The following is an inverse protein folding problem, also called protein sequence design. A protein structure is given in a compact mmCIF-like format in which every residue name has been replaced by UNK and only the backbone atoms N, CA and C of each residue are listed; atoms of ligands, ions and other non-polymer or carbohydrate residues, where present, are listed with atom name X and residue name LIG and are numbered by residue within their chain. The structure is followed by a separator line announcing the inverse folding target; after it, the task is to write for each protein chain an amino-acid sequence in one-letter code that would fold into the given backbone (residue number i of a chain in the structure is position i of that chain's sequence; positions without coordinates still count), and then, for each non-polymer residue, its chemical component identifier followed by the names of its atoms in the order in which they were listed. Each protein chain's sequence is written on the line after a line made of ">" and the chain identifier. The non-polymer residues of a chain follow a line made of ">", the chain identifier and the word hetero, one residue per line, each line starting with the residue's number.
data_IF_599827650215
#
_entry.id   IF_599827650215
#
_cell.length_a   1.000
_cell.length_b   1.000
_cell.length_c   1.000
_cell.angle_alpha   90.00
_cell.angle_beta   90.00
_cell.angle_gamma   90.00
#
_symmetry.space_group_name_H-M   'P 1'
#
loop_
_entity.id
_entity.type
_entity.pdbx_description
1 polymer ?
#
# COMPACT_ATOMS: atom_id res chain seq x y z
N UNK A 1 -12.29 10.52 -1.03
CA UNK A 1 -10.93 9.67 -0.58
C UNK A 1 -10.14 9.53 -2.22
N UNK A 2 -9.23 10.04 -2.39
CA UNK A 2 -8.06 9.75 -3.86
C UNK A 2 -7.29 8.32 -3.28
N UNK A 3 -7.86 7.25 -3.55
CA UNK A 3 -7.25 6.35 -3.63
C UNK A 3 -7.06 5.64 -5.07
N UNK A 4 -5.96 5.10 -5.90
CA UNK A 4 -5.92 4.54 -6.81
C UNK A 4 -5.80 3.25 -6.59
N UNK A 5 -7.00 2.14 -7.33
CA UNK A 5 -7.02 1.08 -7.10
C UNK A 5 -6.24 0.24 -7.90
N UNK A 6 -5.65 -1.23 -8.00
CA UNK A 6 -5.29 -1.82 -9.04
C UNK A 6 -6.23 -1.69 -10.70
N UNK A 7 -5.38 -1.55 -11.16
CA UNK A 7 -6.41 -1.43 -12.94
C UNK A 7 -5.96 -2.82 -13.19
N UNK A 8 -7.80 -3.10 -13.70
CA UNK A 8 -7.26 -4.54 -14.60
C UNK A 8 -7.75 -4.66 -15.88
N UNK A 9 -7.50 -4.99 -16.95
CA UNK A 9 -7.86 -5.50 -18.17
C UNK A 9 -9.47 -5.66 -18.14
N UNK A 10 -10.21 -5.23 -19.16
CA UNK A 10 -11.60 -5.90 -19.10
C UNK A 10 -11.44 -7.73 -19.41
N UNK A 11 -10.42 -7.87 -20.40
CA UNK A 11 -10.27 -9.35 -20.85
C UNK A 11 -9.75 -9.93 -19.92
N UNK A 12 -9.09 -9.46 -18.55
CA UNK A 12 -8.11 -10.32 -17.24
C UNK A 12 -9.32 -10.35 -16.60
N UNK A 13 -9.10 -11.64 -15.59
CA UNK A 13 -9.18 -12.14 -14.61
C UNK A 13 -8.73 -12.61 -13.86
N UNK A 14 -7.84 -11.70 -12.89
CA UNK A 14 -6.63 -11.84 -11.47
C UNK A 14 -6.97 -12.87 -10.91
N UNK A 15 -6.76 -13.03 -10.27
CA UNK A 15 -6.98 -14.82 -9.09
C UNK A 15 -6.19 -13.93 -8.08
N UNK A 16 -6.88 -12.59 -7.59
CA UNK A 16 -6.13 -11.64 -6.08
C UNK A 16 -5.40 -12.61 -5.24
N UNK A 17 -3.71 -12.89 -4.73
CA UNK A 17 -3.41 -13.14 -3.91
C UNK A 17 -2.57 -12.01 -3.26
N UNK A 18 -2.62 -10.35 -3.54
CA UNK A 18 -2.10 -9.30 -3.14
C UNK A 18 -3.19 -8.12 -3.54
N UNK A 19 -3.77 -7.10 -2.61
CA UNK A 19 -4.80 -6.21 -2.92
C UNK A 19 -4.06 -4.88 -2.73
N UNK A 20 -2.75 -3.90 -3.65
CA UNK A 20 -2.49 -3.42 -3.35
C UNK A 20 -3.01 -1.84 -4.00
N UNK A 21 -3.08 -0.73 -2.81
CA UNK A 21 -3.70 0.55 -3.59
C UNK A 21 -2.51 1.59 -3.20
N UNK A 22 -2.82 2.60 -3.70
CA UNK A 22 -1.95 3.79 -4.04
C UNK A 22 -2.59 4.57 -3.57
N UNK A 23 -1.85 5.95 -1.88
CA UNK A 23 -2.85 6.91 -1.95
C UNK A 23 -0.98 7.86 -1.48
N UNK A 24 -1.65 9.31 -2.42
CA UNK A 24 -0.52 10.47 -2.47
C UNK A 24 -0.17 10.95 -1.31
N UNK A 25 1.06 10.85 -0.21
CA UNK A 25 0.64 10.99 1.58
C UNK A 25 0.52 12.78 1.27
N UNK A 26 1.67 12.88 0.20
CA UNK A 26 1.81 14.94 0.15
C UNK A 26 0.50 15.64 0.46
N UNK A 27 -0.40 14.94 0.03
CA UNK A 27 -1.80 15.81 -0.20
C UNK A 27 -2.90 15.15 1.28
N UNK A 28 -2.09 14.94 2.28
CA UNK A 28 -2.89 13.93 3.32
C UNK A 28 -2.69 14.39 4.94
N UNK A 29 -2.90 14.51 5.60
CA UNK A 29 -2.42 15.31 7.30
C UNK A 29 -1.40 14.24 7.37
N UNK A 30 -2.08 13.11 7.25
CA UNK A 30 -1.25 11.59 7.37
C UNK A 30 -0.28 10.98 6.88
N UNK A 31 0.65 10.56 7.07
CA UNK A 31 1.81 9.72 6.47
C UNK A 31 1.34 8.66 6.22
N UNK A 32 2.45 7.34 5.96
CA UNK A 32 2.08 6.09 5.60
C UNK A 32 2.54 5.44 7.10
N UNK A 33 3.33 6.00 8.01
CA UNK A 33 4.24 5.19 9.13
C UNK A 33 2.74 5.49 10.07
N UNK A 34 2.51 6.77 10.21
CA UNK A 34 1.06 7.33 11.19
C UNK A 34 -0.24 6.21 10.91
N UNK A 35 -0.84 6.16 9.62
CA UNK A 35 -1.47 5.25 8.68
C UNK A 35 -1.67 3.79 9.49
N UNK A 36 0.03 3.18 8.94
CA UNK A 36 -0.54 1.83 9.58
C UNK A 36 -0.56 2.30 11.05
N UNK A 37 0.16 2.72 12.00
CA UNK A 37 -0.32 2.52 13.27
C UNK A 37 -1.97 3.20 13.51
N UNK A 38 -2.58 4.07 13.32
CA UNK A 38 -4.18 4.02 13.23
C UNK A 38 -4.29 2.82 12.39
N UNK A 39 -4.47 2.28 11.47
CA UNK A 39 -5.19 0.82 11.13
C UNK A 39 -4.90 -0.45 12.21
N UNK A 40 -3.90 -0.30 12.80
CA UNK A 40 -3.23 -0.96 13.78
C UNK A 40 -3.97 -0.99 15.04
N UNK A 41 -4.57 0.40 15.74
CA UNK A 41 -4.56 0.13 16.67
C UNK A 41 -6.52 -0.44 16.52
N UNK A 42 -6.82 -0.36 15.26
CA UNK A 42 -8.07 -0.60 15.03
C UNK A 42 -8.16 -2.28 14.95
N UNK A 43 -6.89 -3.06 14.99
CA UNK A 43 -6.93 -4.39 14.99
C UNK A 43 -6.88 -4.66 13.24
N UNK A 44 -6.18 -3.71 12.12
CA UNK A 44 -6.19 -4.32 10.98
C UNK A 44 -4.86 -4.00 10.17
N UNK A 45 -4.07 -4.58 9.88
CA UNK A 45 -2.46 -4.87 9.84
C UNK A 45 -2.68 -4.94 7.97
N UNK A 46 -1.47 -3.77 8.05
CA UNK A 46 -1.60 -3.20 6.77
C UNK A 46 -0.33 -3.83 6.22
N UNK A 47 0.28 -4.40 4.75
CA UNK A 47 0.91 -4.61 4.69
C UNK A 47 2.19 -3.66 3.58
N UNK A 48 3.24 -3.85 3.69
CA UNK A 48 4.08 -3.30 2.27
C UNK A 48 4.65 -4.49 1.47
N UNK A 49 4.60 -4.09 0.37
CA UNK A 49 5.11 -4.82 -0.83
C UNK A 49 5.81 -4.47 -2.15
N UNK A 50 7.05 -4.01 -1.98
CA UNK A 50 8.36 -4.28 -0.76
C UNK A 50 9.02 -3.20 -1.10
N UNK A 51 9.45 -2.79 0.19
CA UNK A 51 11.32 -1.52 -0.17
C UNK A 51 11.44 -1.90 -1.79
N UNK A 52 12.20 -0.94 -2.31
CA UNK A 52 12.61 -1.13 -3.53
C UNK A 52 14.00 -1.51 -3.32
N UNK A 53 14.24 -2.63 -4.65
CA UNK A 53 15.39 -3.23 -4.46
C UNK A 53 16.74 -2.67 -4.24
N UNK A 54 16.85 -1.57 -5.55
CA UNK A 54 18.10 -0.61 -5.25
C UNK A 54 18.29 -0.29 -3.77
N UNK A 55 17.57 0.50 -3.27
CA UNK A 55 17.28 0.60 -1.96
C UNK A 55 17.71 0.09 -0.40
N UNK A 56 18.13 -1.32 -1.08
CA UNK A 56 18.28 -2.15 -0.04
C UNK A 56 20.37 -1.78 0.55
N UNK A 57 20.63 -2.26 1.53
CA UNK A 57 21.94 -2.15 1.90
C UNK A 57 23.04 -2.66 0.98
N UNK A 58 22.85 -3.96 0.74
CA UNK A 58 23.55 -4.86 -0.24
C UNK A 58 23.79 -4.05 -1.69
N UNK A 59 22.66 -3.37 -2.41
CA UNK A 59 22.95 -3.01 -3.47
C UNK A 59 23.30 -1.65 -3.27
N UNK A 60 23.12 -0.59 -2.35
CA UNK A 60 24.19 0.54 -2.03
C UNK A 60 25.07 0.25 -2.13
N UNK A 61 25.92 -1.06 -1.82
CA UNK A 61 27.43 -1.05 -1.48
C UNK A 61 27.81 -1.40 -3.12
N UNK A 62 26.90 -1.57 -3.66
CA UNK A 62 27.23 -1.97 -5.15
C UNK A 62 27.03 -0.45 -6.21
N UNK A 63 26.81 0.11 -5.06
CA UNK A 63 26.30 2.46 -6.38
C UNK A 63 25.40 2.76 -6.64
N UNK A 64 24.44 1.80 -6.16
CA UNK A 64 22.93 2.07 -6.21
C UNK A 64 22.45 2.88 -5.31
N UNK A 65 21.40 4.25 -5.37
CA UNK A 65 21.22 5.01 -4.33
C UNK A 65 19.43 5.61 -5.09
N UNK A 66 18.90 6.19 -3.59
CA UNK A 66 18.10 7.12 -3.12
C UNK A 66 17.79 7.63 -5.07
N UNK A 67 16.85 8.10 -5.90
CA UNK A 67 17.05 8.52 -6.89
C UNK A 67 17.16 7.36 -8.59
N UNK A 68 17.86 6.94 -8.37
CA UNK A 68 17.91 5.88 -9.40
C UNK A 68 17.01 5.43 -10.53
N UNK A 69 16.28 5.06 -9.46
CA UNK A 69 14.51 4.46 -9.93
C UNK A 69 13.42 4.98 -9.46
N UNK A 70 12.90 6.69 -10.19
CA UNK A 70 12.33 7.23 -9.89
C UNK A 70 9.97 7.03 -9.23
N UNK A 71 10.56 5.94 -10.71
CA UNK A 71 9.26 5.30 -10.14
C UNK A 71 9.03 4.50 -9.70
N UNK A 72 9.87 3.52 -9.09
CA UNK A 72 9.85 2.21 -8.35
C UNK A 72 9.91 2.84 -6.79
N UNK A 73 10.34 4.07 -6.46
CA UNK A 73 10.51 5.03 -5.47
C UNK A 73 9.32 5.70 -5.20
N UNK A 74 8.71 6.11 -6.06
CA UNK A 74 7.42 7.03 -6.16
C UNK A 74 6.21 5.68 -5.86
N UNK A 75 6.12 4.69 -6.73
CA UNK A 75 5.63 3.25 -6.42
C UNK A 75 5.43 3.16 -4.62
N UNK A 76 6.83 2.31 -4.50
CA UNK A 76 6.72 2.85 -2.67
C UNK A 76 6.72 3.71 -2.04
N UNK A 77 6.15 4.94 -2.54
CA UNK A 77 5.98 6.07 -1.50
C UNK A 77 4.33 6.13 -0.97
N UNK A 78 3.63 5.47 -2.26
CA UNK A 78 2.10 5.79 -2.25
C UNK A 78 1.44 4.51 -1.38
N UNK A 79 2.07 3.17 -2.03
CA UNK A 79 1.84 1.78 -2.00
C UNK A 79 1.65 1.31 -0.62
N UNK A 80 0.39 0.21 -0.25
CA UNK A 80 0.47 -0.19 0.89
C UNK A 80 -0.57 -1.48 0.42
N UNK A 81 -0.88 -2.60 0.92
CA UNK A 81 -1.46 -3.60 0.81
C UNK A 81 -2.82 -3.62 1.90
N UNK A 82 -4.14 -3.69 1.49
CA UNK A 82 -4.79 -4.31 2.22
C UNK A 82 -5.08 -5.85 2.45
N UNK A 83 -5.04 -6.13 4.22
CA UNK A 83 -5.75 -7.73 3.87
C UNK A 83 -6.60 -8.37 3.31
N UNK A 84 -5.98 -9.42 2.65
CA UNK A 84 -6.92 -10.32 1.79
C UNK A 84 -6.44 -11.53 1.91
N UNK A 85 -7.50 -12.51 2.49
CA UNK A 85 -7.16 -13.99 2.78
C UNK A 85 -8.58 -14.75 2.35
N UNK A 86 -8.81 -16.30 2.37
CA UNK A 86 -9.43 -16.57 1.60
C UNK A 86 -11.32 -16.51 2.31
N UNK A 87 -10.96 -16.60 3.68
CA UNK A 87 -11.87 -16.21 4.20
C UNK A 87 -12.19 -15.14 5.02
N UNK A 88 -12.03 -13.98 4.18
CA UNK A 88 -12.39 -12.35 4.24
C UNK A 88 -13.71 -12.35 3.81
N UNK A 89 -14.81 -11.89 5.03
CA UNK A 89 -15.84 -11.50 5.34
C UNK A 89 -16.29 -10.53 4.16
N UNK A 90 -17.81 -9.95 3.65
CA UNK A 90 -17.86 -8.75 3.00
C UNK A 90 -17.82 -7.92 4.46
N UNK A 91 -18.51 -8.08 5.41
CA UNK A 91 -18.26 -7.23 6.54
C UNK A 91 -16.74 -6.58 7.00
N UNK A 92 -16.63 -7.76 6.98
CA UNK A 92 -14.56 -7.34 7.14
C UNK A 92 -14.31 -6.44 5.98
N UNK A 93 -14.79 -6.98 4.90
CA UNK A 93 -13.68 -5.73 3.83
C UNK A 93 -14.42 -4.44 4.42
N UNK A 94 -15.86 -4.76 4.66
CA UNK A 94 -16.42 -3.04 4.71
C UNK A 94 -15.79 -2.56 6.04
N UNK A 95 -15.45 -3.00 7.30
CA UNK A 95 -14.84 -2.39 8.04
C UNK A 95 -14.13 -1.94 7.54
N UNK A 96 -12.63 -2.44 7.02
CA UNK A 96 -11.23 -2.04 6.37
C UNK A 96 -11.08 -1.08 5.92
N UNK A 97 -12.18 -1.23 4.93
CA UNK A 97 -12.53 0.14 4.09
C UNK A 97 -13.39 1.98 4.71
N UNK A 98 -14.03 1.39 6.05
CA UNK A 98 -14.62 2.28 6.88
C UNK A 98 -13.35 3.29 7.48
N UNK A 99 -12.55 2.22 8.11
CA UNK A 99 -11.59 2.31 8.99
C UNK A 99 -10.73 3.25 8.26
N UNK A 100 -10.12 2.62 6.63
CA UNK A 100 -9.32 3.36 5.95
C UNK A 100 -9.50 4.70 5.40
N UNK A 101 -11.17 5.16 5.35
CA UNK A 101 -11.67 6.52 5.09
C UNK A 101 -11.61 7.17 6.26
N UNK A 102 -11.94 6.59 7.41
CA UNK A 102 -11.96 8.05 9.05
C UNK A 102 -10.31 8.33 8.64
N UNK A 103 -9.35 7.19 8.55
CA UNK A 103 -7.77 7.43 8.87
C UNK A 103 -7.27 8.67 7.41
N UNK A 104 -7.83 8.50 6.69
CA UNK A 104 -7.23 9.44 5.42
C UNK A 104 -8.05 10.51 5.33
N UNK A 105 -8.63 10.84 6.23
CA UNK A 105 -9.68 11.89 6.39
C UNK A 105 -8.56 13.72 6.52
#
# INVERSE_FOLDING_TARGET
>A
MDVITPYVLPEANPSWHLYMIRVDFTKLSIDKVKLFAEMKKRGIVLNLHYIPVHTQPYYQKLGFKQGDFPNSEKYYAEIFTLPLYYDLTEEQQDEIVTALKECLR
#
